data_IF_245517425631
#
_entry.id   IF_245517425631
#
_cell.length_a   1.000
_cell.length_b   1.000
_cell.length_c   1.000
_cell.angle_alpha   90.00
_cell.angle_beta   90.00
_cell.angle_gamma   90.00
#
_symmetry.space_group_name_H-M   'P 1'
#
loop_
_entity.id
_entity.type
_entity.pdbx_description
1 polymer ?
#
# COMPACT_ATOMS: atom_id res chain seq x y z
N UNK A 1 -3.63 -4.18 21.95
CA UNK A 1 -5.18 -3.81 21.25
C UNK A 1 -5.80 -4.31 22.42
N UNK A 2 -7.03 -4.06 22.72
CA UNK A 2 -8.51 -3.87 23.44
C UNK A 2 -8.51 -5.33 23.76
N UNK A 3 -9.23 -6.57 24.62
CA UNK A 3 -9.43 -7.37 24.77
C UNK A 3 -11.23 -7.83 24.46
N UNK A 4 -11.66 -6.90 24.09
CA UNK A 4 -12.99 -6.49 23.72
C UNK A 4 -13.02 -6.43 22.05
N UNK A 5 -13.97 -6.99 21.58
CA UNK A 5 -13.73 -7.46 19.91
C UNK A 5 -15.18 -7.17 18.97
N UNK A 6 -15.69 -5.88 19.90
CA UNK A 6 -16.97 -5.60 19.01
C UNK A 6 -16.01 -4.65 18.57
N UNK A 7 -17.33 -4.34 17.11
CA UNK A 7 -16.66 -3.17 16.12
C UNK A 7 -16.59 -2.11 16.51
N UNK A 8 -17.74 -1.67 17.54
CA UNK A 8 -17.13 0.15 17.96
C UNK A 8 -15.98 0.01 18.68
N UNK A 9 -15.35 -0.98 19.38
CA UNK A 9 -14.08 -0.82 19.76
C UNK A 9 -13.21 -0.77 19.25
N UNK A 10 -13.29 -1.34 18.18
CA UNK A 10 -11.85 -1.73 17.60
C UNK A 10 -11.73 -1.10 16.17
N UNK A 11 -12.87 -0.51 15.70
CA UNK A 11 -12.82 0.63 13.96
C UNK A 11 -11.69 1.49 14.78
N UNK A 12 -12.29 2.47 15.60
CA UNK A 12 -11.12 3.50 15.41
C UNK A 12 -9.80 3.63 15.41
N UNK A 13 -9.31 2.31 16.19
CA UNK A 13 -7.92 1.28 16.29
C UNK A 13 -7.46 1.19 14.78
N UNK A 14 -8.02 0.77 13.97
CA UNK A 14 -8.06 -0.22 12.76
C UNK A 14 -7.89 1.49 11.96
N UNK A 15 -8.92 2.00 12.15
CA UNK A 15 -8.58 3.40 11.00
C UNK A 15 -7.49 4.15 11.18
N UNK A 16 -7.00 4.11 13.03
CA UNK A 16 -5.82 4.69 13.00
C UNK A 16 -4.36 4.38 12.26
N UNK A 17 -4.30 2.91 12.57
CA UNK A 17 -3.36 1.85 12.44
C UNK A 17 -3.32 1.89 10.59
N UNK A 18 -4.52 2.17 9.87
CA UNK A 18 -4.51 2.05 8.30
C UNK A 18 -3.97 3.43 7.99
N UNK A 19 -4.46 4.46 8.77
CA UNK A 19 -3.81 5.82 8.04
C UNK A 19 -2.60 6.08 8.20
N UNK A 20 -1.52 5.09 9.12
CA UNK A 20 -0.32 5.25 9.72
C UNK A 20 0.13 4.05 9.31
N UNK A 21 -0.50 3.44 8.33
CA UNK A 21 0.52 2.11 7.26
C UNK A 21 1.66 2.64 6.56
N UNK A 22 2.57 1.80 6.35
CA UNK A 22 3.39 1.76 5.20
C UNK A 22 3.94 0.22 5.19
N UNK A 23 3.67 0.01 3.43
CA UNK A 23 3.74 -1.07 2.66
C UNK A 23 5.63 -1.43 3.19
N UNK A 24 5.95 -2.21 3.53
CA UNK A 24 7.34 -2.83 3.43
C UNK A 24 8.06 -2.64 2.06
N UNK A 25 9.37 -2.38 1.79
CA UNK A 25 9.43 -2.57 0.47
C UNK A 25 9.51 -4.00 -0.54
N UNK A 26 10.09 -4.92 0.41
CA UNK A 26 9.72 -6.08 -0.45
C UNK A 26 8.74 -6.55 0.03
N UNK A 27 7.72 -6.26 0.01
CA UNK A 27 6.00 -6.26 -0.08
C UNK A 27 5.29 -5.78 -1.07
N UNK A 28 5.96 -4.52 -1.30
CA UNK A 28 5.50 -4.13 -3.04
C UNK A 28 5.12 -4.93 -3.78
N UNK A 29 6.40 -5.57 -4.41
CA UNK A 29 5.93 -6.30 -6.06
C UNK A 29 5.32 -7.63 -5.68
N UNK A 30 5.45 -8.65 -4.28
CA UNK A 30 4.14 -9.35 -3.87
C UNK A 30 2.60 -9.09 -3.54
N UNK A 31 2.72 -7.61 -3.31
CA UNK A 31 1.54 -7.02 -2.97
C UNK A 31 0.68 -7.03 -4.39
N UNK A 32 1.11 -6.08 -5.12
CA UNK A 32 1.38 -6.47 -6.39
C UNK A 32 0.83 -7.25 -7.16
N UNK A 33 1.27 -8.02 -7.27
CA UNK A 33 1.08 -9.69 -8.08
C UNK A 33 -0.62 -10.38 -7.07
N UNK A 34 -0.48 -9.98 -6.10
CA UNK A 34 -2.35 -10.29 -5.41
C UNK A 34 -3.20 -9.31 -6.02
N UNK A 35 -2.84 -8.23 -5.86
CA UNK A 35 -3.61 -7.32 -6.50
C UNK A 35 -4.17 -7.52 -7.75
N UNK A 36 -3.27 -7.27 -8.70
CA UNK A 36 -4.22 -7.68 -10.17
C UNK A 36 -4.07 -9.26 -10.40
N UNK A 37 -4.22 -10.33 -9.52
CA UNK A 37 -4.45 -11.44 -9.55
C UNK A 37 -6.16 -11.30 -9.42
N UNK A 38 -6.99 -10.35 -7.76
CA UNK A 38 -7.93 -9.73 -7.68
C UNK A 38 -8.98 -9.23 -8.71
N UNK A 39 -7.88 -7.97 -9.31
CA UNK A 39 -8.39 -7.15 -10.15
C UNK A 39 -8.99 -7.92 -11.71
N UNK A 40 -8.34 -9.08 -12.11
CA UNK A 40 -8.68 -10.13 -13.04
C UNK A 40 -9.47 -10.91 -12.92
N UNK A 41 -10.25 -11.14 -11.72
CA UNK A 41 -10.86 -11.55 -11.12
C UNK A 41 -12.18 -11.08 -10.91
N UNK A 42 -12.27 -9.67 -10.62
CA UNK A 42 -12.94 -8.61 -10.51
C UNK A 42 -14.63 -8.88 -10.89
N UNK A 43 -14.94 -9.29 -12.04
CA UNK A 43 -16.09 -10.27 -12.71
C UNK A 43 -17.16 -10.74 -11.86
N UNK A 44 -16.17 -11.87 -11.22
CA UNK A 44 -16.65 -12.84 -10.30
C UNK A 44 -16.63 -12.35 -9.25
N UNK A 45 -16.23 -11.47 -8.60
CA UNK A 45 -16.36 -11.23 -7.06
C UNK A 45 -17.76 -10.00 -6.86
N UNK A 46 -17.57 -9.05 -8.48
CA UNK A 46 -18.83 -8.42 -8.80
C UNK A 46 -20.10 -8.84 -8.69
N UNK A 47 -19.90 -10.40 -9.09
CA UNK A 47 -21.51 -10.58 -8.75
C UNK A 47 -21.52 -11.24 -7.46
N UNK A 48 -21.02 -11.56 -6.39
CA UNK A 48 -20.65 -11.56 -5.11
C UNK A 48 -21.36 -10.59 -4.44
N UNK A 49 -20.71 -9.27 -4.68
CA UNK A 49 -21.22 -7.78 -4.09
C UNK A 49 -22.82 -7.31 -4.62
N UNK A 50 -22.81 -7.58 -6.17
CA UNK A 50 -24.37 -7.62 -6.47
C UNK A 50 -24.94 -8.25 -5.94
N UNK A 51 -24.74 -9.59 -5.06
CA UNK A 51 -25.84 -10.38 -4.31
C UNK A 51 -25.83 -10.54 -2.70
N UNK A 52 -24.41 -9.70 -2.05
CA UNK A 52 -24.35 -10.09 -0.42
C UNK A 52 -24.37 -8.33 0.16
N UNK A 53 -23.80 -7.37 -1.34
CA UNK A 53 -23.69 -5.99 -0.79
C UNK A 53 -21.89 -6.03 -0.50
N UNK A 54 -21.20 -7.16 -0.24
CA UNK A 54 -20.02 -7.20 0.49
C UNK A 54 -19.23 -6.37 -0.26
N UNK A 55 -17.74 -5.46 -0.18
CA UNK A 55 -17.30 -5.26 -1.75
C UNK A 55 -16.53 -6.34 -2.16
N UNK A 56 -16.66 -6.20 -3.53
CA UNK A 56 -15.65 -7.09 -3.99
C UNK A 56 -14.41 -7.44 -4.19
N UNK A 57 -13.41 -5.96 -3.36
CA UNK A 57 -11.82 -6.60 -2.91
C UNK A 57 -12.13 -6.65 -1.91
N UNK A 58 -12.65 -6.79 -1.16
CA UNK A 58 -12.90 -7.90 0.40
C UNK A 58 -13.27 -9.18 -0.14
N UNK A 59 -14.02 -9.29 -1.00
CA UNK A 59 -14.38 -10.78 -1.48
C UNK A 59 -13.01 -11.53 -1.96
N UNK A 60 -12.14 -10.55 -3.34
CA UNK A 60 -10.85 -11.40 -3.88
C UNK A 60 -9.76 -11.48 -2.40
N UNK A 61 -9.56 -10.58 -1.73
CA UNK A 61 -9.54 -10.44 -0.30
C UNK A 61 -9.31 -11.80 0.23
N UNK A 62 -10.06 -12.51 0.41
CA UNK A 62 -10.76 -13.38 1.38
C UNK A 62 -10.40 -14.67 0.33
N UNK A 63 -10.50 -14.63 -1.20
CA UNK A 63 -9.94 -15.62 -1.63
C UNK A 63 -8.74 -15.93 -1.85
N UNK A 64 -7.65 -14.83 -1.84
CA UNK A 64 -6.19 -14.81 -1.37
C UNK A 64 -5.61 -15.75 -0.30
N UNK A 65 -6.26 -14.86 1.37
CA UNK A 65 -6.13 -15.53 2.37
C UNK A 65 -6.37 -16.52 2.52
N UNK A 66 -7.72 -17.01 2.27
CA UNK A 66 -8.29 -18.38 2.81
C UNK A 66 -7.63 -19.32 1.78
N UNK A 67 -7.57 -19.05 0.21
CA UNK A 67 -7.20 -20.09 -0.45
C UNK A 67 -6.60 -19.96 -1.52
N UNK A 68 -5.49 -19.57 -1.44
CA UNK A 68 -4.45 -18.34 -2.65
C UNK A 68 -4.62 -18.61 -4.09
N UNK A 69 -6.07 -18.15 -3.92
CA UNK A 69 -7.03 -17.69 -5.40
C UNK A 69 -7.68 -19.54 -5.86
N UNK A 70 -7.34 -20.61 -4.99
CA UNK A 70 -7.70 -21.40 -5.76
C UNK A 70 -9.19 -21.86 -5.81
N UNK A 71 -9.83 -22.43 -6.66
CA UNK A 71 -10.98 -22.77 -6.44
C UNK A 71 -11.49 -23.41 -5.68
N UNK A 72 -12.34 -23.18 -4.65
CA UNK A 72 -12.62 -24.18 -3.60
C UNK A 72 -13.65 -23.60 -2.62
N UNK A 73 -14.33 -24.29 -1.67
CA UNK A 73 -15.50 -23.48 -1.20
C UNK A 73 -14.94 -22.81 -0.30
N UNK A 74 -15.49 -21.49 0.02
CA UNK A 74 -14.22 -20.19 0.78
C UNK A 74 -14.70 -20.02 2.30
N UNK A 75 -15.82 -21.48 2.74
CA UNK A 75 -15.87 -22.11 3.75
C UNK A 75 -14.87 -22.29 4.69
N UNK A 76 -14.15 -22.89 3.83
CA UNK A 76 -13.23 -23.80 4.39
C UNK A 76 -11.95 -24.66 3.35
N UNK A 77 -12.19 -24.59 2.42
CA UNK A 77 -11.62 -24.78 1.34
C UNK A 77 -11.66 -26.28 1.02
N UNK A 78 -13.12 -26.66 1.14
CA UNK A 78 -13.10 -28.23 0.79
C UNK A 78 -13.64 -27.74 -0.87
N UNK A 79 -13.27 -28.98 -1.71
CA UNK A 79 -13.79 -28.94 -3.64
C UNK A 79 -15.44 -28.95 -3.72
N UNK A 80 -15.58 -27.97 -4.62
CA UNK A 80 -16.38 -27.30 -4.98
C UNK A 80 -16.87 -28.47 -5.69
N UNK A 81 -16.84 -29.92 -5.96
CA UNK A 81 -17.46 -30.84 -6.68
C UNK A 81 -18.79 -31.25 -5.57
N UNK A 82 -19.11 -30.93 -4.24
CA UNK A 82 -19.79 -31.47 -3.23
C UNK A 82 -19.82 -30.69 -2.71
N UNK A 83 -21.18 -30.79 -1.38
CA UNK A 83 -21.09 -29.80 -0.11
C UNK A 83 -20.07 -30.11 0.58
N UNK A 84 -19.37 -28.98 1.43
CA UNK A 84 -18.87 -28.93 2.60
C UNK A 84 -18.63 -30.26 3.50
N UNK A 85 -17.88 -31.15 3.74
CA UNK A 85 -17.42 -32.29 4.41
C UNK A 85 -17.04 -31.71 5.78
N UNK A 86 -15.99 -30.57 5.61
CA UNK A 86 -15.38 -29.94 7.01
C UNK A 86 -16.37 -28.96 7.44
N UNK A 87 -16.01 -28.58 8.90
CA UNK A 87 -16.94 -27.32 9.14
C UNK A 87 -16.67 -26.10 8.67
N UNK A 88 -18.09 -25.54 8.08
CA UNK A 88 -19.45 -25.65 8.14
C UNK A 88 -19.61 -26.70 7.38
N UNK A 89 -20.53 -27.99 8.07
CA UNK A 89 -20.56 -29.40 6.62
C UNK A 89 -22.24 -28.85 6.31
N UNK A 90 -22.34 -29.03 5.44
CA UNK A 90 -23.69 -29.64 3.92
C UNK A 90 -23.63 -28.19 3.39
N UNK A 91 -22.58 -27.31 3.20
CA UNK A 91 -22.81 -26.05 2.32
C UNK A 91 -22.15 -26.09 1.13
N UNK A 92 -22.39 -25.25 0.16
CA UNK A 92 -23.99 -24.02 0.55
C UNK A 92 -24.71 -24.63 0.21
N UNK A 93 -26.23 -24.33 0.86
CA UNK A 93 -27.59 -24.97 1.10
C UNK A 93 -28.15 -25.26 -0.24
N UNK A 94 -28.13 -24.48 -1.36
CA UNK A 94 -28.67 -24.58 -2.73
C UNK A 94 -28.26 -25.27 -3.25
N UNK A 95 -28.62 -26.44 -4.43
CA UNK A 95 -27.86 -26.57 -5.03
C UNK A 95 -27.46 -25.96 -6.47
N UNK A 96 -26.08 -26.72 -6.95
CA UNK A 96 -25.22 -25.93 -8.00
C UNK A 96 -25.98 -25.71 -8.98
N UNK A 97 -26.17 -24.25 -9.75
CA UNK A 97 -26.87 -23.35 -10.46
C UNK A 97 -27.17 -24.38 -12.01
N UNK A 98 -25.61 -25.12 -12.03
CA UNK A 98 -25.45 -25.82 -12.87
C UNK A 98 -25.75 -27.49 -13.36
N UNK A 99 -26.30 -27.97 -12.36
CA UNK A 99 -26.48 -29.31 -12.00
C UNK A 99 -25.65 -30.33 -11.63
N UNK A 100 -23.82 -29.69 -11.83
CA UNK A 100 -22.74 -30.55 -11.57
C UNK A 100 -22.32 -30.41 -10.49
N UNK A 101 -21.43 -28.86 -10.46
CA UNK A 101 -20.65 -28.35 -9.39
C UNK A 101 -21.18 -26.65 -8.86
N UNK A 102 -20.67 -26.64 -7.58
CA UNK A 102 -20.17 -25.38 -7.41
C UNK A 102 -18.98 -24.19 -7.75
N UNK A 103 -19.65 -23.48 -8.01
CA UNK A 103 -18.78 -21.96 -8.55
C UNK A 103 -17.87 -21.53 -7.03
N UNK A 104 -16.87 -20.88 -7.60
CA UNK A 104 -16.22 -20.02 -6.03
C UNK A 104 -17.69 -18.64 -5.90
N UNK A 105 -18.36 -18.43 -6.83
CA UNK A 105 -19.47 -17.39 -6.53
C UNK A 105 -20.34 -17.84 -5.62
N UNK A 106 -21.07 -18.86 -6.29
CA UNK A 106 -22.09 -19.48 -5.26
C UNK A 106 -21.67 -19.62 -3.89
N UNK A 107 -20.52 -20.74 -3.76
CA UNK A 107 -19.61 -20.72 -2.12
C UNK A 107 -19.41 -19.44 -1.79
N UNK A 108 -19.14 -18.70 -2.00
CA UNK A 108 -18.58 -17.20 -1.22
C UNK A 108 -20.52 -16.36 -0.80
N UNK A 109 -20.83 -16.60 -1.61
CA UNK A 109 -22.35 -15.96 -1.17
C UNK A 109 -23.11 -16.82 -0.12
N UNK A 110 -23.12 -18.00 -0.40
CA UNK A 110 -23.62 -18.98 1.16
C UNK A 110 -22.89 -18.40 2.67
N UNK A 111 -20.69 -18.32 2.31
CA UNK A 111 -20.33 -18.61 2.77
C UNK A 111 -20.47 -16.87 3.55
N UNK A 112 -20.40 -15.75 3.02
CA UNK A 112 -20.36 -14.67 3.44
C UNK A 112 -22.54 -14.11 4.12
N UNK A 113 -23.06 -14.97 3.27
CA UNK A 113 -24.65 -15.56 4.30
C UNK A 113 -24.76 -15.88 5.41
N UNK A 114 -23.96 -16.98 5.72
CA UNK A 114 -23.91 -18.07 6.50
C UNK A 114 -22.77 -17.08 7.72
N UNK A 115 -21.96 -16.70 7.72
CA UNK A 115 -21.47 -15.63 8.61
C UNK A 115 -21.89 -14.15 8.84
N UNK A 116 -23.33 -13.73 8.03
CA UNK A 116 -24.22 -12.16 8.95
C UNK A 116 -23.07 -11.24 7.61
N UNK A 117 -22.10 -11.33 6.74
CA UNK A 117 -21.62 -10.14 6.19
C UNK A 117 -22.78 -9.27 5.26
N UNK A 118 -23.43 -10.16 4.71
CA UNK A 118 -24.54 -9.53 3.76
C UNK A 118 -25.22 -8.24 4.44
N UNK A 119 -25.44 -8.47 5.74
CA UNK A 119 -26.39 -7.83 7.06
C UNK A 119 -25.67 -6.54 7.10
N UNK A 120 -24.53 -6.29 6.93
CA UNK A 120 -23.68 -4.82 7.46
C UNK A 120 -24.03 -4.02 6.90
N UNK A 121 -24.26 -2.85 7.76
CA UNK A 121 -24.47 -1.20 6.39
C UNK A 121 -23.10 -0.58 6.64
N UNK A 122 -22.43 -0.83 7.58
CA UNK A 122 -21.38 -0.31 7.79
C UNK A 122 -19.75 -0.34 6.89
N UNK A 123 -19.70 -0.08 5.95
CA UNK A 123 -18.35 -0.39 4.70
C UNK A 123 -17.31 0.48 4.81
N UNK A 124 -16.81 1.33 6.18
CA UNK A 124 -16.09 2.05 6.50
C UNK A 124 -14.47 0.88 6.12
N UNK A 125 -13.28 1.81 6.37
CA UNK A 125 -12.32 1.48 5.82
C UNK A 125 -12.41 0.04 7.80
N UNK A 126 -12.14 0.55 8.73
CA UNK A 126 -12.36 0.43 9.70
C UNK A 126 -12.97 -0.82 10.58
N UNK A 127 -14.27 -0.95 9.59
CA UNK A 127 -15.41 -1.67 9.88
C UNK A 127 -14.80 -3.16 9.38
N UNK A 128 -14.41 -2.77 7.69
CA UNK A 128 -13.80 -4.02 6.58
C UNK A 128 -12.92 -4.37 7.16
N UNK A 129 -11.65 -3.87 7.61
CA UNK A 129 -10.59 -4.39 9.00
C UNK A 129 -10.82 -5.10 9.64
N UNK A 130 -12.29 -4.90 10.64
CA UNK A 130 -12.62 -5.61 11.82
C UNK A 130 -13.41 -6.92 11.15
N UNK A 131 -13.65 -7.08 10.06
CA UNK A 131 -14.71 -7.87 8.80
C UNK A 131 -13.28 -8.87 8.88
N UNK A 132 -12.14 -8.55 8.39
CA UNK A 132 -11.46 -9.82 7.73
C UNK A 132 -10.81 -10.28 9.09
N UNK A 133 -10.97 -9.69 10.73
CA UNK A 133 -10.50 -10.75 11.86
C UNK A 133 -11.25 -11.00 12.31
N UNK A 134 -13.24 -10.98 12.03
CA UNK A 134 -13.91 -11.65 12.51
C UNK A 134 -13.81 -12.68 11.82
N UNK A 135 -13.61 -12.78 10.09
CA UNK A 135 -13.64 -13.94 9.52
C UNK A 135 -12.53 -15.32 10.00
N UNK A 136 -11.13 -14.43 10.38
CA UNK A 136 -10.14 -15.44 11.17
C UNK A 136 -10.89 -15.54 12.34
N UNK A 137 -11.51 -15.48 12.84
CA UNK A 137 -12.21 -15.30 14.34
C UNK A 137 -11.02 -14.51 15.48
N UNK A 138 -10.63 -13.53 15.02
CA UNK A 138 -9.31 -13.05 16.22
C UNK A 138 -8.44 -13.39 16.53
N UNK A 139 -8.10 -14.64 15.92
CA UNK A 139 -6.31 -15.41 16.90
C UNK A 139 -5.42 -15.04 16.98
N UNK A 140 -5.10 -13.90 16.56
CA UNK A 140 -3.91 -12.97 16.72
C UNK A 140 -4.06 -11.86 18.30
N UNK A 141 -5.50 -11.20 17.54
CA UNK A 141 -5.76 -10.04 18.61
C UNK A 141 -6.05 -10.59 20.08
N UNK A 142 -6.56 -11.96 19.96
CA UNK A 142 -6.35 -12.28 21.65
C UNK A 142 -4.72 -12.06 22.39
N UNK A 143 -3.74 -12.45 21.59
CA UNK A 143 -2.81 -12.19 21.92
C UNK A 143 -2.24 -11.12 22.45
N UNK A 144 -2.99 -9.61 21.81
CA UNK A 144 -3.01 -8.34 22.36
C UNK A 144 -1.64 -7.51 20.98
N UNK A 145 -1.69 -8.62 20.09
CA UNK A 145 -0.49 -7.54 18.78
C UNK A 145 -1.49 -7.55 18.14
N UNK A 146 -1.15 -6.81 17.25
CA UNK A 146 -1.33 -6.67 15.64
C UNK A 146 -1.57 -7.90 14.90
N UNK A 147 -2.70 -8.30 14.38
CA UNK A 147 -2.48 -9.69 13.75
C UNK A 147 -1.77 -10.09 12.30
N UNK A 148 -1.06 -11.30 12.43
CA UNK A 148 -0.25 -11.53 11.15
C UNK A 148 -1.60 -11.11 9.96
N UNK A 149 -2.73 -11.87 10.12
CA UNK A 149 -3.51 -11.56 9.32
C UNK A 149 -4.19 -10.75 8.89
N UNK A 150 -4.07 -9.07 9.71
CA UNK A 150 -4.35 -7.89 8.68
C UNK A 150 -2.98 -7.11 8.19
N UNK A 151 -1.91 -7.37 9.70
CA UNK A 151 -0.61 -6.20 9.07
C UNK A 151 0.40 -6.90 8.56
N UNK A 152 0.53 -8.36 8.28
CA UNK A 152 1.86 -8.92 7.28
C UNK A 152 2.01 -7.91 6.56
N UNK A 153 3.53 -8.07 6.00
CA UNK A 153 3.92 -6.72 5.13
C UNK A 153 3.92 -5.26 5.24
N UNK A 154 3.38 -4.89 6.26
CA UNK A 154 3.48 -3.37 6.92
C UNK A 154 4.10 -2.62 8.07
N UNK A 155 4.75 -1.90 8.48
CA UNK A 155 5.51 -1.26 9.74
C UNK A 155 4.86 -1.32 10.57
N UNK A 156 3.20 -1.91 10.85
CA UNK A 156 2.66 -2.71 11.76
C UNK A 156 2.70 -4.01 12.15
N UNK A 157 3.15 -4.90 11.30
CA UNK A 157 3.50 -5.81 12.21
C UNK A 157 5.15 -6.27 12.19
N UNK A 158 5.09 -6.76 13.53
CA UNK A 158 6.76 -7.20 14.01
C UNK A 158 6.11 -9.04 13.93
N UNK A 159 6.77 -9.72 13.23
CA UNK A 159 6.95 -10.83 14.00
C UNK A 159 8.16 -10.80 15.01
N UNK A 160 8.59 -11.77 15.92
CA UNK A 160 9.33 -11.73 16.70
C UNK A 160 10.98 -12.02 16.49
N UNK A 161 10.89 -11.79 14.78
CA UNK A 161 12.14 -12.21 14.22
C UNK A 161 12.45 -10.87 13.12
N UNK A 162 11.57 -9.81 13.61
CA UNK A 162 11.75 -9.03 11.94
C UNK A 162 11.94 -7.44 12.81
N UNK A 163 12.87 -7.53 13.69
CA UNK A 163 13.24 -6.33 14.33
C UNK A 163 14.65 -5.83 13.87
N UNK A 164 14.79 -5.19 12.59
CA UNK A 164 15.59 -3.96 11.80
C UNK A 164 14.57 -4.11 10.21
N UNK A 165 14.83 -2.83 9.31
CA UNK A 165 14.81 -1.41 9.60
C UNK A 165 13.93 -0.94 9.24
N UNK A 166 13.37 0.04 9.58
CA UNK A 166 12.59 1.22 8.89
C UNK A 166 14.25 2.01 8.18
N UNK A 167 14.16 2.07 7.17
CA UNK A 167 15.07 2.70 5.52
C UNK A 167 16.28 1.80 5.76
N UNK A 168 16.72 1.67 4.62
CA UNK A 168 18.03 1.73 4.32
C UNK A 168 19.30 0.58 4.31
N UNK A 169 18.27 -0.74 4.26
CA UNK A 169 19.52 -1.83 3.93
C UNK A 169 18.53 -3.01 3.58
N UNK A 170 19.10 -3.94 2.25
CA UNK A 170 18.79 -4.71 1.62
C UNK A 170 18.17 -5.46 2.26
N UNK A 171 18.04 -6.12 3.26
CA UNK A 171 17.75 -7.17 3.87
C UNK A 171 16.31 -7.38 4.50
N UNK A 172 15.30 -7.27 3.92
CA UNK A 172 13.93 -6.94 4.70
C UNK A 172 13.47 -8.66 4.19
N UNK A 173 14.02 -9.87 4.65
CA UNK A 173 13.50 -10.60 4.67
C UNK A 173 11.89 -10.61 5.18
N UNK A 174 10.73 -10.15 4.23
CA UNK A 174 9.70 -11.10 4.19
C UNK A 174 9.90 -12.52 4.77
N UNK A 175 8.90 -12.88 5.93
CA UNK A 175 9.04 -14.07 6.55
C UNK A 175 8.27 -15.31 5.62
N UNK A 176 9.49 -16.01 5.13
CA UNK A 176 9.94 -16.90 4.34
C UNK A 176 8.56 -18.04 4.54
N UNK A 177 6.98 -18.13 4.04
CA UNK A 177 6.44 -19.08 4.37
C UNK A 177 4.87 -18.28 4.75
N UNK A 178 4.91 -16.61 5.03
CA UNK A 178 3.77 -16.40 5.61
C UNK A 178 3.02 -15.42 4.49
N UNK A 179 1.42 -15.48 4.63
CA UNK A 179 0.72 -14.76 3.10
C UNK A 179 1.11 -13.36 3.91
N UNK A 180 0.79 -12.46 2.73
CA UNK A 180 0.41 -10.48 2.72
C UNK A 180 -0.70 -10.33 4.11
N UNK A 181 -0.48 -9.20 4.24
CA UNK A 181 -1.72 -9.33 5.55
C UNK A 181 -2.99 -8.71 4.32
N UNK A 182 -4.04 -8.77 5.06
CA UNK A 182 -5.22 -8.33 4.24
C UNK A 182 -5.39 -6.44 4.10
N UNK A 183 -4.74 -5.51 5.45
CA UNK A 183 -4.40 -4.05 5.29
C UNK A 183 -3.35 -4.18 4.48
N UNK A 184 -2.58 -4.59 4.06
CA UNK A 184 -1.66 -4.58 2.95
C UNK A 184 -1.87 -4.23 2.14
N UNK A 185 -2.71 -5.16 1.31
CA UNK A 185 -3.22 -5.18 0.06
C UNK A 185 -4.17 -4.62 0.24
N UNK A 186 -5.32 -3.71 0.83
CA UNK A 186 -6.44 -3.07 0.92
C UNK A 186 -5.39 -1.57 0.82
N UNK A 187 -4.45 -1.40 1.60
CA UNK A 187 -3.32 0.33 1.51
C UNK A 187 -2.86 0.29 -0.09
N UNK A 188 -2.63 -1.25 -0.98
CA UNK A 188 -1.70 -1.06 -1.95
C UNK A 188 -3.28 -0.90 -3.14
N UNK A 189 -4.17 -1.08 -2.99
CA UNK A 189 -5.41 -0.97 -3.82
C UNK A 189 -5.81 0.13 -3.51
N UNK A 190 -5.42 0.65 -2.77
CA UNK A 190 -6.40 1.96 -2.40
C UNK A 190 -5.34 3.46 -2.86
N UNK A 191 -4.26 3.33 -2.77
CA UNK A 191 -2.92 3.96 -2.76
C UNK A 191 -2.31 3.51 -4.63
N UNK A 192 -2.86 2.65 -4.94
CA UNK A 192 -2.28 2.74 -6.39
C UNK A 192 -3.97 3.95 -7.17
N UNK A 193 -4.84 3.36 -6.76
CA UNK A 193 -6.20 4.23 -7.27
C UNK A 193 -7.09 2.90 -8.03
N UNK A 194 -6.95 1.62 -8.08
CA UNK A 194 -7.30 0.15 -7.98
C UNK A 194 -9.11 0.18 -7.47
N UNK A 195 -9.57 0.76 -6.41
CA UNK A 195 -10.36 1.52 -6.00
C UNK A 195 -11.42 2.31 -7.00
N UNK A 196 -12.54 1.76 -7.20
CA UNK A 196 -13.52 2.43 -8.17
C UNK A 196 -14.55 3.67 -7.20
N UNK A 197 -14.12 3.16 -5.83
CA UNK A 197 -14.78 3.55 -4.42
C UNK A 197 -13.77 4.33 -3.53
N UNK A 198 -13.99 5.47 -3.40
CA UNK A 198 -13.07 5.97 -2.13
C UNK A 198 -13.04 5.13 -0.97
N UNK A 199 -12.48 4.84 -0.19
CA UNK A 199 -12.60 4.18 1.28
C UNK A 199 -13.16 5.85 2.07
N UNK A 200 -14.12 4.78 2.56
CA UNK A 200 -15.31 5.73 3.98
C UNK A 200 -14.59 5.20 5.03
N UNK A 201 -14.29 6.72 5.57
CA UNK A 201 -13.88 6.96 7.02
C UNK A 201 -14.94 7.40 7.89
N UNK A 202 -14.98 6.32 9.28
CA UNK A 202 -16.06 6.82 10.11
C UNK A 202 -16.59 7.83 10.59
N UNK A 203 -15.32 8.73 10.74
CA UNK A 203 -14.92 10.45 11.41
C UNK A 203 -14.69 10.73 9.62
N UNK A 204 -15.53 12.24 9.51
CA UNK A 204 -15.00 13.40 8.74
C UNK A 204 -13.70 13.30 9.77
N UNK A 205 -12.58 12.86 9.09
CA UNK A 205 -11.23 13.31 9.80
C UNK A 205 -11.02 14.72 9.94
N UNK A 206 -11.26 15.21 11.37
CA UNK A 206 -10.75 16.70 11.60
C UNK A 206 -9.26 16.56 11.05
N UNK A 207 -9.35 17.50 9.81
CA UNK A 207 -7.79 17.42 9.37
C UNK A 207 -6.72 17.07 10.02
N UNK A 208 -5.76 16.16 10.06
CA UNK A 208 -5.21 15.52 10.85
C UNK A 208 -4.43 16.95 11.40
N UNK A 209 -4.21 17.53 12.20
CA UNK A 209 -3.85 18.82 12.67
C UNK A 209 -2.28 18.25 13.29
N UNK A 210 -1.68 18.53 11.53
CA UNK A 210 -0.46 18.71 11.68
C UNK A 210 0.35 19.28 12.63
N UNK A 211 0.30 19.10 13.89
CA UNK A 211 1.46 20.42 14.61
C UNK A 211 2.81 20.36 13.61
N UNK A 212 2.60 20.07 12.71
CA UNK A 212 3.61 21.02 12.12
C UNK A 212 4.83 21.68 13.37
N UNK A 213 6.09 21.18 13.27
CA UNK A 213 7.35 21.96 14.36
C UNK A 213 6.77 23.21 12.91
N UNK A 214 6.75 23.88 13.32
CA UNK A 214 6.51 25.77 12.64
C UNK A 214 7.61 26.06 11.59
N UNK A 215 7.84 25.62 10.85
CA UNK A 215 9.10 25.29 9.94
C UNK A 215 8.46 25.96 8.60
N UNK A 216 7.96 27.52 8.98
CA UNK A 216 7.86 28.34 7.85
C UNK A 216 8.74 28.62 6.75
N UNK A 217 9.26 27.31 6.18
CA UNK A 217 10.30 27.33 4.94
C UNK A 217 9.55 26.61 3.82
N UNK A 218 8.97 27.53 3.09
CA UNK A 218 8.63 27.27 1.41
C UNK A 218 9.27 25.54 1.24
N UNK A 219 8.53 24.58 1.09
CA UNK A 219 8.78 23.46 0.57
C UNK A 219 9.07 23.55 -0.86
N UNK A 220 10.52 24.28 -1.28
CA UNK A 220 10.82 24.20 -2.58
C UNK A 220 10.48 22.84 -3.49
N UNK A 221 9.97 22.71 -4.50
CA UNK A 221 9.25 21.23 -5.18
C UNK A 221 10.89 20.87 -6.03
N UNK A 222 11.77 21.36 -5.76
CA UNK A 222 13.11 20.74 -6.46
C UNK A 222 13.43 19.77 -5.19
N UNK A 223 13.59 20.39 -3.89
CA UNK A 223 14.14 19.93 -2.88
C UNK A 223 13.34 18.30 -2.37
N UNK A 224 11.77 18.62 -2.66
CA UNK A 224 10.90 17.40 -2.87
C UNK A 224 11.83 16.38 -3.97
N UNK A 225 11.79 16.64 -5.29
CA UNK A 225 12.37 15.90 -6.38
C UNK A 225 13.79 15.33 -5.99
N UNK A 226 14.35 16.17 -5.23
CA UNK A 226 15.66 15.50 -4.79
C UNK A 226 15.67 14.54 -3.87
N UNK A 227 15.06 14.09 -2.51
CA UNK A 227 13.83 13.49 -1.72
C UNK A 227 13.33 12.57 -2.66
N UNK A 228 13.08 12.02 -3.77
CA UNK A 228 12.39 11.46 -4.48
C UNK A 228 13.09 9.96 -5.07
N UNK A 229 12.63 9.02 -4.04
CA UNK A 229 13.02 7.93 -4.04
C UNK A 229 12.28 6.42 -4.80
N UNK A 230 11.04 7.34 -5.39
CA UNK A 230 9.79 6.06 -5.59
C UNK A 230 9.43 5.97 -4.83
N UNK A 231 8.99 6.18 -3.53
CA UNK A 231 7.93 5.89 -2.38
C UNK A 231 6.76 5.74 -2.71
N UNK A 232 5.91 4.74 -2.25
CA UNK A 232 4.51 5.02 -3.07
C UNK A 232 4.21 6.10 -2.49
N UNK A 233 4.09 6.52 -1.27
CA UNK A 233 3.77 7.72 -0.62
C UNK A 233 4.07 8.68 -1.46
N UNK A 234 5.33 9.17 -1.85
CA UNK A 234 5.70 9.83 -2.94
C UNK A 234 5.02 10.06 -4.04
N UNK A 235 4.79 8.89 -4.83
CA UNK A 235 4.08 8.86 -5.81
C UNK A 235 2.52 8.82 -5.47
N UNK A 236 2.28 8.78 -4.80
CA UNK A 236 0.68 9.04 -4.19
C UNK A 236 0.22 10.60 -4.02
N UNK A 237 1.57 11.15 -2.93
CA UNK A 237 1.24 13.02 -2.87
C UNK A 237 1.72 13.46 -5.40
N UNK A 238 2.65 12.90 -5.34
CA UNK A 238 3.12 13.64 -6.83
C UNK A 238 1.83 12.99 -7.76
N UNK A 239 1.04 11.86 -7.40
CA UNK A 239 -0.38 11.76 -7.78
C UNK A 239 -1.39 12.23 -8.00
N UNK A 240 -1.82 12.83 -6.42
CA UNK A 240 -2.28 13.34 -6.00
C UNK A 240 -2.35 14.99 -6.64
N UNK A 241 -1.16 15.58 -6.21
CA UNK A 241 -1.03 16.76 -6.58
C UNK A 241 -0.82 16.97 -8.30
N UNK A 242 -0.74 15.97 -9.47
CA UNK A 242 -1.20 15.69 -10.82
C UNK A 242 -2.51 16.09 -11.02
N UNK A 243 -3.52 15.74 -10.01
CA UNK A 243 -5.56 15.49 -10.11
C UNK A 243 -5.64 17.15 -10.22
N UNK A 244 -4.58 18.03 -9.22
CA UNK A 244 -4.91 19.34 -8.72
C UNK A 244 -4.68 20.22 -9.73
N UNK A 245 -3.68 19.58 -10.50
CA UNK A 245 -3.55 20.88 -12.13
C UNK A 245 -4.50 20.72 -13.63
N UNK A 246 -4.43 21.90 -14.29
CA UNK A 246 -5.41 21.48 -15.32
C UNK A 246 -4.17 20.63 -16.44
N UNK A 247 -4.90 20.15 -17.67
CA UNK A 247 -4.31 19.28 -18.74
C UNK A 247 -3.21 20.00 -19.24
N UNK A 248 -3.34 21.75 -19.35
CA UNK A 248 -2.45 22.14 -20.23
C UNK A 248 -1.15 22.53 -19.12
N UNK A 249 -1.30 22.93 -18.21
CA UNK A 249 -0.30 23.09 -17.25
C UNK A 249 0.73 21.28 -17.39
N UNK A 250 0.28 20.59 -17.24
CA UNK A 250 0.56 19.04 -17.60
C UNK A 250 1.32 18.67 -18.56
N UNK A 251 0.67 19.44 -19.75
CA UNK A 251 1.16 19.30 -20.83
C UNK A 251 2.53 20.25 -21.15
N UNK A 252 2.38 21.72 -20.49
CA UNK A 252 3.24 22.68 -20.75
C UNK A 252 4.68 22.14 -19.63
N UNK A 253 4.11 21.43 -18.59
CA UNK A 253 5.31 20.95 -17.59
C UNK A 253 6.05 19.65 -18.50
N UNK A 254 5.36 18.99 -19.07
CA UNK A 254 5.77 17.91 -19.79
C UNK A 254 6.53 18.41 -21.21
N UNK A 255 6.25 19.74 -22.08
CA UNK A 255 7.07 20.23 -23.06
C UNK A 255 8.78 20.35 -22.47
N UNK A 256 8.33 21.09 -21.24
CA UNK A 256 9.45 21.48 -20.90
C UNK A 256 10.82 20.70 -20.13
N UNK A 257 9.85 19.46 -19.47
CA UNK A 257 10.64 18.63 -19.06
C UNK A 257 11.37 17.77 -20.35
N UNK A 258 10.85 17.30 -21.10
CA UNK A 258 11.47 16.43 -22.30
C UNK A 258 12.49 17.81 -23.17
N UNK A 259 12.21 19.31 -23.37
CA UNK A 259 12.87 19.94 -24.45
C UNK A 259 14.48 19.79 -23.74
N UNK A 260 15.07 18.65 -24.35
CA UNK A 260 16.48 18.64 -24.12
C UNK A 260 17.70 19.25 -25.09
N UNK A 261 17.33 20.23 -24.74
CA UNK A 261 18.20 21.39 -25.35
C UNK A 261 19.67 21.68 -24.30
N UNK A 262 19.39 21.35 -23.47
CA UNK A 262 20.66 20.88 -22.54
C UNK A 262 21.74 20.02 -22.24
N UNK A 263 21.42 19.05 -22.64
CA UNK A 263 22.90 18.45 -23.40
C UNK A 263 24.23 18.44 -22.98
N UNK A 264 24.22 20.28 -24.01
CA UNK A 264 24.98 20.87 -23.26
C UNK A 264 25.73 21.66 -21.96
N UNK A 265 25.51 21.52 -21.09
CA UNK A 265 26.11 21.82 -19.56
C UNK A 265 26.95 20.67 -19.07
N UNK A 266 27.56 20.14 -20.07
CA UNK A 266 28.85 20.28 -19.42
C UNK A 266 29.10 20.68 -18.27
N UNK A 267 29.88 19.96 -17.09
CA UNK A 267 30.45 20.83 -15.69
C UNK A 267 30.82 21.79 -15.37
N UNK A 268 30.38 23.07 -15.72
CA UNK A 268 31.00 24.56 -15.05
C UNK A 268 30.28 24.35 -13.48
N UNK A 269 31.67 24.53 -12.47
CA UNK A 269 31.29 25.05 -11.44
C UNK A 269 30.72 26.36 -11.62
N UNK A 270 29.55 26.76 -11.32
CA UNK A 270 29.10 27.88 -11.22
C UNK A 270 27.50 28.37 -11.11
N UNK A 271 27.32 28.25 -9.98
CA UNK A 271 25.86 28.55 -9.50
C UNK A 271 24.51 29.14 -10.79
N UNK A 272 23.56 28.76 -11.10
CA UNK A 272 22.68 29.50 -11.84
C UNK A 272 21.53 30.04 -10.95
N UNK A 273 21.80 31.17 -11.39
CA UNK A 273 20.71 32.34 -10.44
C UNK A 273 19.55 31.62 -11.49
N UNK A 274 18.51 30.88 -11.20
CA UNK A 274 16.90 31.36 -11.98
C UNK A 274 16.53 32.11 -11.14
N UNK A 275 16.37 33.26 -12.05
CA UNK A 275 15.20 34.40 -11.39
C UNK A 275 13.57 33.78 -11.74
N UNK A 276 13.19 33.79 -10.51
CA UNK A 276 11.66 33.69 -10.68
C UNK A 276 11.14 35.07 -10.70
N UNK A 277 9.56 35.17 -11.41
CA UNK A 277 9.43 36.59 -12.23
C UNK A 277 9.27 37.02 -11.07
N UNK A 278 9.31 37.03 -9.06
CA UNK A 278 8.97 38.19 -8.06
C UNK A 278 10.33 38.19 -7.85
N UNK A 279 11.35 38.31 -8.06
CA UNK A 279 12.51 38.96 -7.91
C UNK A 279 13.37 38.72 -6.35
N UNK A 280 12.96 37.34 -5.95
CA UNK A 280 13.28 36.77 -4.76
C UNK A 280 14.58 36.10 -4.80
N UNK A 281 15.76 36.51 -4.32
CA UNK A 281 17.18 35.20 -4.47
C UNK A 281 17.49 34.52 -3.16
N UNK A 282 18.22 33.46 -3.53
CA UNK A 282 18.27 32.72 -2.12
C UNK A 282 19.50 32.30 -2.14
N UNK A 283 20.47 31.81 -0.77
CA UNK A 283 21.44 31.84 -0.60
C UNK A 283 22.28 30.71 -1.08
N UNK A 284 23.48 31.22 -1.44
CA UNK A 284 24.75 30.07 -2.07
C UNK A 284 25.57 29.92 -1.02
N UNK A 285 24.98 28.59 -0.66
CA UNK A 285 26.74 27.92 0.61
C UNK A 285 26.74 26.21 0.31
N UNK A 286 26.89 25.84 -1.05
CA UNK A 286 27.36 24.31 -0.59
C UNK A 286 27.66 24.02 -2.06
N UNK A 287 29.02 23.34 -1.83
CA UNK A 287 29.77 22.23 -3.33
C UNK A 287 29.75 21.03 -3.62
N UNK A 288 29.57 20.41 -4.31
CA UNK A 288 29.62 18.64 -4.83
C UNK A 288 30.73 18.46 -5.30
N UNK A 289 32.39 17.86 -4.82
CA UNK A 289 33.50 17.59 -5.35
C UNK A 289 33.35 16.27 -5.77
N UNK A 290 33.70 15.37 -6.86
CA UNK A 290 33.77 14.11 -7.62
C UNK A 290 34.84 14.30 -7.55
N UNK A 291 35.61 12.89 -7.28
CA UNK A 291 36.40 12.21 -7.07
C UNK A 291 36.73 11.37 -7.78
N UNK A 292 37.46 10.60 -9.05
CA UNK A 292 37.21 9.19 -9.04
C UNK A 292 38.65 8.65 -8.41
N UNK A 293 38.56 7.63 -8.35
CA UNK A 293 40.23 6.88 -7.79
C UNK A 293 40.59 5.84 -9.16
N UNK A 294 41.63 5.69 -9.71
CA UNK A 294 42.01 5.42 -10.49
C UNK A 294 42.03 3.57 -10.43
N UNK A 295 41.58 2.57 -10.78
CA UNK A 295 41.56 1.29 -10.64
C UNK A 295 42.77 0.71 -10.91
N UNK A 296 43.11 0.05 -9.50
CA UNK A 296 44.18 -1.10 -8.89
C UNK A 296 44.82 -2.25 -9.64
N UNK A 297 43.91 -2.52 -10.81
CA UNK A 297 44.59 -3.75 -11.93
C UNK A 297 43.78 -4.08 -13.05
N UNK A 298 43.82 -4.32 -13.76
CA UNK A 298 43.58 -4.15 -15.21
C UNK A 298 42.45 -5.17 -15.43
N UNK A 299 40.80 -4.96 -15.47
CA UNK A 299 40.21 -5.66 -15.44
C UNK A 299 38.55 -5.13 -14.41
N UNK A 300 38.77 -4.37 -13.53
CA UNK A 300 38.37 -3.85 -12.71
C UNK A 300 37.25 -2.45 -13.03
N UNK A 301 36.40 -2.26 -13.17
CA UNK A 301 35.58 -1.22 -13.48
C UNK A 301 35.94 -0.06 -12.12
N UNK A 302 35.74 1.24 -12.53
CA UNK A 302 36.28 2.31 -11.58
C UNK A 302 34.80 2.62 -10.67
N UNK A 303 35.00 2.06 -9.26
CA UNK A 303 33.79 3.04 -8.21
C UNK A 303 33.82 4.27 -8.29
N UNK A 304 32.62 4.70 -8.51
CA UNK A 304 32.37 6.14 -8.23
C UNK A 304 31.71 6.41 -7.35
N UNK A 305 32.42 7.03 -6.23
CA UNK A 305 31.74 7.09 -4.85
C UNK A 305 31.96 8.84 -4.71
N UNK A 306 30.09 9.11 -4.31
CA UNK A 306 30.07 10.94 -4.19
C UNK A 306 29.90 10.59 -2.34
N UNK A 307 30.81 11.76 -2.04
CA UNK A 307 31.22 12.18 -1.06
C UNK A 307 30.21 13.48 -0.14
N UNK A 308 29.89 13.45 0.46
CA UNK A 308 29.58 15.29 1.08
C UNK A 308 31.10 15.87 1.64
N UNK A 309 31.04 17.35 1.97
CA UNK A 309 31.95 17.93 2.86
C UNK A 309 31.41 19.14 2.86
N UNK A 310 30.96 18.96 4.30
CA UNK A 310 30.80 20.68 4.84
C UNK A 310 32.02 21.21 4.95
N UNK A 311 32.36 22.43 4.81
CA UNK A 311 33.28 23.21 4.32
C UNK A 311 33.18 24.31 5.94
N UNK A 312 33.68 23.82 7.13
CA UNK A 312 33.56 24.28 7.89
C UNK A 312 34.35 26.16 7.83
N UNK A 313 33.41 26.81 8.20
CA UNK A 313 34.10 28.34 8.27
C UNK A 313 35.21 28.48 9.59
N UNK A 314 36.30 28.33 8.84
CA UNK A 314 37.55 28.48 9.92
C UNK A 314 38.17 30.11 9.12
N UNK A 315 38.60 30.98 9.87
CA UNK A 315 39.25 32.32 9.59
C UNK A 315 40.67 31.76 8.85
#
# INVERSE_FOLDING_TARGET
MSSDFRLRTLKPQYEQLFATCQLRRSCLEPTGHIAQEILQRQGDYGLVERQTGVPWWFVGILHYRELDFRDAHLHNGDSLTNRTIRYPQGRPIEPPANGQRYTFVESAIDALRWKQFHTAKDHSIGAMLWGFELWNGFRDAKGGNNSEYLWNGTNHFSSSLGNQLLVGNSNDSYGQGHKIGAAAIVWYLYYQGMLNQPLQFASSQSSVNWQQPSNTGSIQFLDLLRGYGKLPHQDAALAWLQQQQSPSVLTEFTRRWQDDADRKLVSVGKSAVVQLSNGTQLPTNFVLQQQSRKPESRGTMPQTGIRLRVLSDTV
#
